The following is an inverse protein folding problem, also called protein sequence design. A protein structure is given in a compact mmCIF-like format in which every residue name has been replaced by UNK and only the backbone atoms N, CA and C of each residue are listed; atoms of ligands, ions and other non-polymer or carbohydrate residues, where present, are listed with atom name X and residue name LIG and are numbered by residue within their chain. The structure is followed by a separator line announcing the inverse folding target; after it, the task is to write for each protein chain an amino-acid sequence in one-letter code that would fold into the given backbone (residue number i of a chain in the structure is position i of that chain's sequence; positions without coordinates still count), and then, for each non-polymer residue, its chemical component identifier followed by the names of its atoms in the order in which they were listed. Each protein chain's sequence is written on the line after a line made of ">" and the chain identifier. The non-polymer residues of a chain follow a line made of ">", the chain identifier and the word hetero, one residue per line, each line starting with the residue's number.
data_IF_428216644756
#
_entry.id   IF_428216644756
#
_cell.length_a   1.000
_cell.length_b   1.000
_cell.length_c   1.000
_cell.angle_alpha   90.00
_cell.angle_beta   90.00
_cell.angle_gamma   90.00
#
_symmetry.space_group_name_H-M   'P 1'
#
loop_
_entity.id
_entity.type
_entity.pdbx_description
1 polymer ?
#
# COMPACT_ATOMS: atom_id res chain seq x y z
N UNK A 1 -15.85 -0.13 -14.99
CA UNK A 1 -15.48 0.24 -14.07
C UNK A 1 -13.72 -0.53 -14.09
N UNK A 2 -12.66 -0.20 -14.39
CA UNK A 2 -12.30 -1.13 -14.11
C UNK A 2 -11.43 -1.36 -12.74
N UNK A 3 -11.40 -2.77 -11.93
CA UNK A 3 -11.28 -2.94 -10.60
C UNK A 3 -10.40 -2.16 -10.16
N UNK A 4 -9.63 -1.16 -9.07
CA UNK A 4 -8.55 -0.73 -8.70
C UNK A 4 -7.99 -1.97 -7.77
N UNK A 5 -6.60 -1.80 -8.01
CA UNK A 5 -5.87 -3.66 -7.14
C UNK A 5 -5.77 -3.07 -5.92
N UNK A 6 -6.11 -3.69 -4.94
CA UNK A 6 -5.93 -3.82 -3.56
C UNK A 6 -5.23 -4.45 -3.26
N UNK A 7 -4.40 -3.75 -2.11
CA UNK A 7 -2.89 -4.28 -1.72
C UNK A 7 -3.05 -4.32 -0.47
N UNK A 8 -2.66 -4.74 0.72
CA UNK A 8 -1.95 -4.72 1.89
C UNK A 8 -0.66 -4.05 2.04
N UNK A 9 -0.25 -2.86 3.16
CA UNK A 9 1.09 -2.80 3.21
C UNK A 9 2.35 -3.63 3.07
N UNK A 10 2.04 -4.63 4.15
CA UNK A 10 3.33 -5.91 4.83
C UNK A 10 2.48 -7.13 5.10
N UNK A 11 3.15 -8.05 4.26
CA UNK A 11 1.81 -9.24 4.91
C UNK A 11 2.13 -9.31 6.23
N UNK A 12 1.29 -10.24 7.13
CA UNK A 12 1.55 -10.66 8.32
C UNK A 12 1.12 -9.71 9.12
N UNK A 13 0.40 -8.48 8.80
CA UNK A 13 0.53 -7.65 10.45
C UNK A 13 -1.07 -7.49 10.38
N UNK A 14 -2.05 -7.68 9.53
CA UNK A 14 -3.10 -7.67 10.14
C UNK A 14 -4.00 -8.78 8.69
N UNK A 15 -5.04 -9.15 8.97
CA UNK A 15 -5.66 -10.28 7.93
C UNK A 15 -6.96 -9.32 7.30
N UNK A 16 -6.84 -9.17 6.02
CA UNK A 16 -6.98 -8.01 5.57
C UNK A 16 -8.14 -8.72 4.72
N UNK A 17 -9.56 -8.63 4.22
CA UNK A 17 -9.77 -9.15 3.33
C UNK A 17 -10.44 -9.20 1.92
N UNK A 18 -10.38 -9.97 1.29
CA UNK A 18 -11.02 -9.30 -0.58
C UNK A 18 -9.67 -8.24 -0.69
N UNK A 19 -8.33 -8.36 -0.70
CA UNK A 19 -6.86 -7.80 -1.10
C UNK A 19 -6.85 -8.74 -2.07
N UNK A 20 -5.59 -8.18 -3.12
CA UNK A 20 -5.03 -9.15 -4.29
C UNK A 20 -3.63 -9.41 -3.66
N UNK A 21 -3.22 -8.90 -2.56
CA UNK A 21 -1.87 -9.49 -2.60
C UNK A 21 -1.72 -8.14 -0.99
N UNK A 22 -0.12 -8.29 -0.73
CA UNK A 22 0.85 -6.97 -0.47
C UNK A 22 1.76 -6.46 -0.94
N UNK A 23 1.97 -5.45 -1.32
CA UNK A 23 3.01 -4.50 -1.58
C UNK A 23 4.47 -5.13 -0.87
N UNK A 24 4.47 -5.61 0.49
CA UNK A 24 5.96 -6.28 1.06
C UNK A 24 5.68 -7.56 1.34
N UNK A 25 6.68 -8.48 1.54
CA UNK A 25 5.97 -9.76 2.25
C UNK A 25 6.99 -9.69 3.87
N UNK A 26 7.94 -8.84 3.79
CA UNK A 26 8.31 -8.34 5.12
C UNK A 26 9.11 -7.28 4.81
N UNK A 27 9.72 -6.60 6.00
CA UNK A 27 10.93 -5.42 6.37
C UNK A 27 11.68 -6.02 7.25
N UNK A 28 12.83 -6.14 6.74
CA UNK A 28 13.96 -6.83 7.77
C UNK A 28 14.68 -5.35 8.67
N UNK A 29 14.52 -4.11 8.30
CA UNK A 29 14.78 -2.86 8.72
C UNK A 29 13.90 -1.71 8.59
N UNK A 30 13.32 -1.43 9.17
CA UNK A 30 12.43 -0.66 9.37
C UNK A 30 12.95 1.25 9.48
N UNK A 31 14.02 1.41 9.84
CA UNK A 31 14.83 2.25 9.46
C UNK A 31 16.07 2.45 8.01
N UNK A 32 15.60 1.50 7.41
CA UNK A 32 16.38 1.51 6.21
C UNK A 32 15.74 1.90 4.93
N UNK A 33 15.27 3.39 4.82
CA UNK A 33 14.44 4.14 3.93
C UNK A 33 14.57 3.76 2.66
N UNK A 34 15.64 3.71 2.49
CA UNK A 34 16.25 3.50 0.98
C UNK A 34 15.89 2.17 0.63
N UNK A 35 16.42 1.29 1.14
CA UNK A 35 15.77 -0.20 1.05
C UNK A 35 14.48 -0.33 0.61
N UNK A 36 13.57 0.64 1.41
CA UNK A 36 12.13 0.11 1.52
C UNK A 36 11.60 1.23 0.13
N UNK A 37 12.17 2.08 0.26
CA UNK A 37 11.95 2.96 -1.51
C UNK A 37 12.06 2.04 -2.42
N UNK A 38 13.28 1.43 -2.42
CA UNK A 38 13.86 -0.13 -4.04
C UNK A 38 12.52 -1.03 -3.60
N UNK A 39 12.49 -1.55 -2.63
CA UNK A 39 11.60 -2.55 -2.66
C UNK A 39 10.45 -2.60 -2.83
N UNK A 40 9.44 -1.43 -2.32
CA UNK A 40 8.28 -0.60 -3.07
C UNK A 40 7.81 -0.68 -4.20
N UNK A 41 9.22 0.06 -4.87
CA UNK A 41 9.25 0.65 -6.53
C UNK A 41 9.44 -0.89 -7.18
N UNK A 42 10.33 -1.67 -6.88
CA UNK A 42 10.16 -3.43 -7.62
C UNK A 42 9.13 -3.64 -7.56
N UNK A 43 8.19 -3.96 -6.63
CA UNK A 43 7.12 -4.55 -6.30
C UNK A 43 6.00 -4.04 -6.78
N UNK A 44 6.00 -2.55 -7.17
CA UNK A 44 5.01 -2.15 -8.08
C UNK A 44 5.11 -1.40 -9.33
N UNK A 45 6.15 -1.60 -10.07
CA UNK A 45 6.68 -1.95 -10.98
C UNK A 45 6.00 -2.55 -12.06
N UNK A 46 6.04 -4.13 -11.34
CA UNK A 46 5.67 -4.88 -12.20
C UNK A 46 3.91 -5.28 -12.53
N UNK A 47 3.25 -4.34 -11.54
CA UNK A 47 1.71 -4.42 -11.80
C UNK A 47 1.03 -3.59 -12.15
N UNK A 48 0.02 -3.81 -13.08
CA UNK A 48 -1.17 -3.08 -13.88
C UNK A 48 -1.51 -1.91 -12.84
N UNK A 49 -0.99 -1.06 -12.52
CA UNK A 49 -1.97 0.33 -11.71
C UNK A 49 -2.67 1.08 -12.75
N UNK A 50 -3.06 0.65 -13.82
CA UNK A 50 -4.01 2.01 -14.52
C UNK A 50 -4.95 2.48 -14.16
N UNK A 51 -5.81 1.51 -13.10
CA UNK A 51 -6.78 2.30 -12.62
C UNK A 51 -6.71 2.66 -10.88
N UNK A 52 -5.74 2.60 -10.96
CA UNK A 52 -5.13 3.08 -9.49
C UNK A 52 -4.62 1.85 -8.38
N UNK A 53 -4.49 2.00 -7.47
CA UNK A 53 -4.15 1.80 -6.00
C UNK A 53 -5.20 1.76 -5.06
N UNK A 54 -5.59 0.66 -4.26
CA UNK A 54 -6.36 0.81 -2.64
C UNK A 54 -5.32 0.10 -2.16
N UNK A 55 -4.52 1.11 -1.01
CA UNK A 55 -3.50 0.44 -0.18
C UNK A 55 -4.25 0.37 1.43
N UNK A 56 -4.40 -0.86 1.52
CA UNK A 56 -4.87 -1.63 3.27
C UNK A 56 -3.50 -1.04 4.16
N UNK A 57 -3.40 0.13 4.93
CA UNK A 57 -2.58 0.55 5.92
C UNK A 57 -2.33 -0.57 6.74
N UNK A 58 -0.75 -1.16 7.08
CA UNK A 58 -0.83 -2.13 8.04
C UNK A 58 0.91 -1.83 9.32
N UNK A 59 0.13 -0.25 9.67
CA UNK A 59 1.17 0.41 10.83
C UNK A 59 2.45 0.09 10.03
N UNK A 60 3.12 0.25 9.34
CA UNK A 60 4.97 0.89 9.30
C UNK A 60 4.84 2.18 8.44
N UNK A 61 5.20 3.29 8.79
CA UNK A 61 4.94 4.06 8.25
C UNK A 61 6.02 4.58 7.17
N UNK A 62 7.02 4.22 7.33
CA UNK A 62 7.67 3.82 6.03
C UNK A 62 7.43 3.87 4.86
N UNK A 63 6.65 2.12 4.34
CA UNK A 63 6.29 1.71 3.77
C UNK A 63 5.21 2.52 3.24
N UNK A 64 4.35 2.87 4.45
CA UNK A 64 2.68 3.58 3.78
C UNK A 64 3.64 4.78 2.67
N UNK A 65 4.47 5.70 3.29
CA UNK A 65 5.13 6.93 2.84
C UNK A 65 5.61 6.40 1.14
N UNK A 66 6.43 5.35 1.32
CA UNK A 66 6.98 4.63 0.02
C UNK A 66 6.31 5.07 -1.51
N UNK A 67 5.07 3.54 -0.46
CA UNK A 67 3.94 3.51 -1.67
C UNK A 67 3.87 5.26 -2.24
N UNK A 68 3.04 6.23 -1.13
CA UNK A 68 2.95 7.44 -1.65
C UNK A 68 3.49 7.68 -2.22
N UNK A 69 4.45 7.97 -2.31
CA UNK A 69 5.97 9.01 -3.17
C UNK A 69 5.67 7.99 -4.25
N UNK A 70 6.26 6.74 -4.45
CA UNK A 70 5.83 5.96 -5.76
C UNK A 70 4.49 6.20 -6.80
N UNK A 71 3.09 6.61 -6.16
CA UNK A 71 2.22 7.09 -6.66
C UNK A 71 2.44 8.54 -7.58
N UNK A 72 2.62 8.77 -6.21
CA UNK A 72 2.80 10.62 -6.77
C UNK A 72 3.57 10.10 -7.97
N UNK A 73 4.83 10.24 -7.97
CA UNK A 73 5.81 9.50 -8.93
C UNK A 73 5.50 9.13 -10.58
N UNK A 74 4.56 8.29 -10.19
CA UNK A 74 4.01 7.50 -11.66
C UNK A 74 2.80 7.85 -11.75
N UNK A 75 1.96 9.26 -11.30
CA UNK A 75 0.61 9.81 -11.56
C UNK A 75 -0.23 8.20 -11.77
N UNK A 76 -0.22 7.51 -10.19
CA UNK A 76 -0.98 6.51 -10.15
C UNK A 76 -2.11 7.00 -9.22
N UNK A 77 -3.53 7.11 -9.14
CA UNK A 77 -4.39 7.22 -8.50
C UNK A 77 -4.43 6.05 -7.35
N UNK A 78 -4.40 7.01 -6.03
CA UNK A 78 -3.85 6.16 -4.56
C UNK A 78 -5.48 6.56 -3.66
N UNK A 79 -5.79 5.46 -2.56
CA UNK A 79 -6.88 5.16 -1.99
C UNK A 79 -6.02 4.95 -0.60
N UNK A 80 -5.94 5.55 0.43
CA UNK A 80 -4.95 4.80 1.30
C UNK A 80 -6.02 4.08 2.51
N UNK A 81 -6.03 3.16 2.87
CA UNK A 81 -7.56 2.52 4.00
C UNK A 81 -6.79 2.45 5.17
N UNK A 82 -7.23 2.83 6.17
CA UNK A 82 -7.07 3.00 7.72
C UNK A 82 -7.96 1.77 8.76
N UNK A 83 -7.69 0.76 9.10
CA UNK A 83 -8.44 -0.01 10.16
C UNK A 83 -8.73 0.40 11.13
N UNK A 84 -10.38 1.31 11.28
CA UNK A 84 -10.69 2.06 12.27
C UNK A 84 -11.01 0.72 13.46
N UNK A 85 -10.09 0.74 14.77
CA UNK A 85 -10.63 -0.43 15.46
C UNK A 85 -11.68 -0.07 16.48
N UNK A 86 -12.50 1.03 16.44
CA UNK A 86 -13.81 1.03 17.11
C UNK A 86 -15.23 0.86 16.10
N UNK A 87 -15.48 0.80 14.74
CA UNK A 87 -16.18 0.14 13.88
C UNK A 87 -15.79 -1.15 13.32
N UNK A 88 -14.26 -1.33 13.35
CA UNK A 88 -13.91 -3.15 13.14
C UNK A 88 -14.36 -2.87 11.12
N UNK A 89 -14.17 -1.67 10.95
CA UNK A 89 -14.28 -0.95 8.95
C UNK A 89 -12.98 -0.50 8.72
N UNK A 90 -12.54 -0.59 7.01
CA UNK A 90 -11.37 0.25 6.39
C UNK A 90 -12.29 1.27 6.24
N UNK A 91 -11.24 2.84 6.64
CA UNK A 91 -11.87 3.71 6.37
C UNK A 91 -10.97 4.57 5.15
N UNK A 92 -11.45 4.88 4.27
CA UNK A 92 -10.86 5.13 3.13
C UNK A 92 -10.33 6.68 2.81
N UNK A 93 -9.10 7.10 2.65
CA UNK A 93 -8.49 8.29 2.85
C UNK A 93 -7.87 8.46 1.32
N UNK A 94 -8.93 9.39 0.27
CA UNK A 94 -7.99 9.26 -1.39
C UNK A 94 -6.86 10.70 -1.09
N UNK A 95 -5.92 10.05 -1.58
CA UNK A 95 -5.10 11.12 -1.88
C UNK A 95 -4.65 11.55 -3.36
N UNK A 96 -4.69 12.74 -3.32
CA UNK A 96 -4.63 13.63 -4.51
C UNK A 96 -3.47 14.42 -4.43
#
# INVERSE_FOLDING_TARGET
>A
MKDRLKLGGVAGRHDIPNINGYVLDKVDDPADIEKINSDVKESLDNLNLSSGLDLYVTGLTSVTIAVIKYCFDNDVALTCYHFDMVSKTYLPQIVR
#
